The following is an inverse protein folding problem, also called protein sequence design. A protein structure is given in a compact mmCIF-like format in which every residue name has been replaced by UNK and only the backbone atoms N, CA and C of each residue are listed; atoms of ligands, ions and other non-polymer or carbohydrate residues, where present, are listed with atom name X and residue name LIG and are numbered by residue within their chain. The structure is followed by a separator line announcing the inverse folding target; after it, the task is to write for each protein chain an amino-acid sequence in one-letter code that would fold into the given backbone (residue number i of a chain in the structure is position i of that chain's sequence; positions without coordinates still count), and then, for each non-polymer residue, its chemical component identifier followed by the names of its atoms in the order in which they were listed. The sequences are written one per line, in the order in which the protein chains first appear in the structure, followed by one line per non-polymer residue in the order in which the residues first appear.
data_IF_046045487075
#
_entry.id   IF_046045487075
#
_cell.length_a   1.000
_cell.length_b   1.000
_cell.length_c   1.000
_cell.angle_alpha   90.00
_cell.angle_beta   90.00
_cell.angle_gamma   90.00
#
_symmetry.space_group_name_H-M   'P 1'
#
loop_
_entity.id
_entity.type
_entity.pdbx_description
1 polymer ?
#
# COMPACT_ATOMS: atom_id res chain seq x y z
N UNK A 1 1.48 23.49 16.31
CA UNK A 1 1.49 22.22 15.95
C UNK A 1 1.34 22.29 14.60
N UNK A 2 2.68 21.80 13.88
CA UNK A 2 2.46 21.36 12.14
C UNK A 2 1.60 20.02 12.39
N UNK A 3 0.44 19.76 11.37
CA UNK A 3 0.06 18.67 11.08
C UNK A 3 0.77 17.44 10.64
N UNK A 4 0.93 17.02 11.07
CA UNK A 4 2.71 15.63 10.54
C UNK A 4 1.49 15.64 9.93
N UNK A 5 1.79 15.64 8.00
CA UNK A 5 1.43 15.10 6.92
C UNK A 5 1.16 13.30 7.48
N UNK A 6 -0.32 12.79 7.06
CA UNK A 6 -0.23 11.47 7.11
C UNK A 6 0.18 10.72 6.52
N UNK A 7 0.80 9.22 7.63
CA UNK A 7 2.33 8.81 5.96
C UNK A 7 1.73 8.28 5.39
N UNK A 8 2.30 7.35 4.14
CA UNK A 8 2.17 6.16 3.98
C UNK A 8 2.80 5.14 4.16
N UNK A 9 1.58 3.88 4.32
CA UNK A 9 2.25 2.48 4.93
C UNK A 9 2.37 1.76 3.73
N UNK A 10 3.57 1.42 3.57
CA UNK A 10 4.26 1.25 1.81
C UNK A 10 3.97 -0.40 2.54
N UNK A 11 2.94 -1.32 1.92
CA UNK A 11 3.12 -2.69 2.94
C UNK A 11 2.50 -4.05 1.78
N UNK A 12 3.35 -3.65 0.33
CA UNK A 12 2.81 -4.24 -0.65
C UNK A 12 3.33 -5.93 -0.69
N UNK A 13 3.46 -6.40 0.03
CA UNK A 13 4.00 -7.87 0.51
C UNK A 13 2.97 -9.02 -0.55
N UNK A 14 3.64 -9.68 -0.76
CA UNK A 14 2.64 -11.07 -1.35
C UNK A 14 2.67 -12.37 -0.45
N UNK A 15 3.08 -12.49 0.33
CA UNK A 15 3.01 -12.99 1.42
C UNK A 15 2.25 -13.17 2.37
N UNK A 16 0.88 -14.35 2.81
CA UNK A 16 -0.40 -13.80 3.40
C UNK A 16 0.16 -13.91 5.10
N UNK A 17 1.30 -14.60 5.24
CA UNK A 17 2.26 -14.33 6.69
C UNK A 17 2.36 -13.19 7.13
N UNK A 18 3.25 -12.72 6.15
CA UNK A 18 3.85 -11.16 6.11
C UNK A 18 2.46 -10.19 6.43
N UNK A 19 1.60 -10.54 5.83
CA UNK A 19 0.28 -9.41 5.88
C UNK A 19 -0.28 -9.67 6.66
N UNK A 20 -0.43 -10.64 7.45
CA UNK A 20 -1.29 -10.63 9.08
C UNK A 20 0.46 -10.57 9.77
N UNK A 21 1.12 -11.01 10.44
CA UNK A 21 2.23 -10.29 11.12
C UNK A 21 2.35 -8.44 11.04
N UNK A 22 2.20 -7.85 9.55
CA UNK A 22 2.19 -6.41 9.39
C UNK A 22 0.66 -5.67 9.83
N UNK A 23 -0.12 -6.30 9.86
CA UNK A 23 -1.35 -6.03 10.28
C UNK A 23 -1.50 -5.19 11.88
N UNK A 24 -1.38 -5.76 12.90
CA UNK A 24 -0.88 -4.73 13.81
C UNK A 24 -0.50 -3.77 13.73
N UNK A 25 0.61 -3.81 13.46
CA UNK A 25 1.35 -2.25 12.86
C UNK A 25 0.50 -1.28 12.31
N UNK A 26 -0.18 -1.83 11.14
CA UNK A 26 -1.19 -1.03 10.64
C UNK A 26 -2.38 -0.47 10.66
N UNK A 27 -3.02 -1.23 11.90
CA UNK A 27 -3.85 -0.74 12.93
C UNK A 27 -3.60 0.62 13.46
N UNK A 28 -2.23 0.17 14.39
CA UNK A 28 -1.97 1.11 15.29
C UNK A 28 -1.78 1.95 14.68
N UNK A 29 -0.88 2.55 13.62
CA UNK A 29 -0.63 3.96 12.92
C UNK A 29 -1.98 4.50 12.42
N UNK A 30 -2.94 3.83 11.90
CA UNK A 30 -4.68 3.98 11.79
C UNK A 30 -5.15 5.00 12.47
N UNK A 31 -4.88 4.45 14.05
CA UNK A 31 -5.58 4.73 15.29
C UNK A 31 -5.01 6.03 15.29
N UNK A 32 -3.76 6.56 15.23
CA UNK A 32 -3.37 7.93 15.13
C UNK A 32 -2.97 8.93 14.08
N UNK A 33 -3.21 8.11 12.61
CA UNK A 33 -3.48 9.13 11.47
C UNK A 33 -4.54 8.28 10.52
N UNK A 34 -5.72 8.83 10.87
CA UNK A 34 -6.55 7.79 10.19
C UNK A 34 -6.92 7.89 8.43
N UNK A 35 -6.62 9.02 8.07
CA UNK A 35 -6.19 9.21 7.07
C UNK A 35 -4.59 8.67 6.59
N UNK A 36 -3.96 7.78 7.00
CA UNK A 36 -2.71 7.16 6.32
C UNK A 36 -3.09 6.57 4.95
N UNK A 37 -2.58 6.87 3.65
CA UNK A 37 -2.45 6.28 3.10
C UNK A 37 -2.03 4.36 2.97
N UNK A 38 -2.62 3.21 3.05
CA UNK A 38 -2.08 2.14 3.26
C UNK A 38 -2.17 1.53 1.67
N UNK A 39 -0.72 1.44 1.58
CA UNK A 39 -0.49 0.33 0.14
C UNK A 39 -0.23 -1.13 0.04
N UNK A 40 -0.84 -1.94 -0.36
CA UNK A 40 -1.06 -3.09 -0.03
C UNK A 40 -1.09 -4.21 -1.47
N UNK A 41 -0.67 -5.11 -1.57
CA UNK A 41 -0.84 -5.88 -2.88
C UNK A 41 -2.62 -6.38 -3.32
N UNK A 42 -2.79 -5.85 -4.31
CA UNK A 42 -4.30 -6.22 -4.80
C UNK A 42 -4.56 -7.43 -4.58
N UNK A 43 -3.92 -8.56 -4.37
CA UNK A 43 -4.29 -10.11 -3.65
C UNK A 43 -4.96 -9.91 -2.42
N UNK A 44 -4.59 -9.01 -1.54
CA UNK A 44 -5.08 -8.77 -0.19
C UNK A 44 -6.33 -7.76 -0.10
N UNK A 45 -6.42 -7.11 -1.31
CA UNK A 45 -7.42 -5.80 -1.02
C UNK A 45 -8.97 -7.05 -0.36
N UNK A 46 -9.38 -7.97 -0.67
CA UNK A 46 -10.52 -8.32 -0.14
C UNK A 46 -10.43 -8.78 1.33
N UNK A 47 -9.25 -9.28 1.47
CA UNK A 47 -9.38 -9.23 3.05
C UNK A 47 -8.82 -8.02 3.77
N UNK A 48 -7.94 -6.95 3.24
CA UNK A 48 -7.84 -5.90 4.06
C UNK A 48 -9.11 -5.44 4.22
N UNK A 49 -10.21 -4.69 3.20
CA UNK A 49 -11.93 -4.89 3.46
C UNK A 49 -12.33 -5.45 4.63
N UNK A 50 -11.94 -6.71 4.94
CA UNK A 50 -12.14 -7.07 6.21
C UNK A 50 -11.66 -6.66 7.46
N UNK A 51 -10.61 -6.75 7.24
CA UNK A 51 -9.53 -6.47 8.62
C UNK A 51 -9.48 -4.40 8.98
N UNK A 52 -9.61 -3.68 7.62
CA UNK A 52 -8.95 -2.66 7.93
C UNK A 52 -10.72 -1.43 8.50
N UNK A 53 -10.37 -0.63 9.03
CA UNK A 53 -11.35 0.63 9.29
C UNK A 53 -11.98 0.43 7.67
N UNK A 54 -12.94 0.94 8.04
CA UNK A 54 -13.92 1.34 6.64
C UNK A 54 -13.81 2.71 5.90
N UNK A 55 -13.48 3.35 6.60
CA UNK A 55 -12.59 4.56 6.24
C UNK A 55 -11.31 4.74 5.29
N UNK A 56 -10.33 3.75 5.97
CA UNK A 56 -9.34 3.68 5.49
C UNK A 56 -8.76 3.78 4.03
N UNK A 57 -8.06 4.71 3.74
CA UNK A 57 -7.29 5.08 2.22
C UNK A 57 -6.55 4.07 1.80
N UNK A 58 -7.07 3.11 1.10
CA UNK A 58 -6.33 1.98 0.49
C UNK A 58 -6.02 2.10 -0.83
N UNK A 59 -4.75 1.97 -1.46
CA UNK A 59 -3.94 2.02 -2.68
C UNK A 59 -3.65 0.48 -3.17
N UNK A 60 -4.28 -0.02 -4.13
CA UNK A 60 -3.72 -1.39 -4.11
C UNK A 60 -2.24 -1.49 -5.29
N UNK A 61 -1.49 -2.23 -4.66
CA UNK A 61 -0.29 -2.72 -6.06
C UNK A 61 -0.74 -3.71 -6.79
N UNK A 62 -0.56 -3.58 -8.10
CA UNK A 62 -1.16 -4.22 -9.37
C UNK A 62 0.23 -5.23 -9.63
N UNK A 63 0.53 -6.20 -8.63
CA UNK A 63 1.46 -7.10 -8.70
C UNK A 63 1.40 -7.98 -9.86
N UNK A 64 0.23 -8.76 -10.19
CA UNK A 64 -0.31 -9.54 -11.45
C UNK A 64 0.22 -8.50 -12.65
N UNK A 65 -0.69 -7.51 -12.69
CA UNK A 65 -0.37 -6.59 -14.56
C UNK A 65 1.26 -6.17 -14.29
N UNK A 66 1.59 -6.21 -13.54
CA UNK A 66 3.10 -5.35 -13.90
C UNK A 66 3.78 -7.03 -13.91
N UNK A 67 3.41 -8.28 -13.69
CA UNK A 67 4.66 -9.02 -13.42
C UNK A 67 4.83 -9.30 -15.53
N UNK A 68 6.09 -9.66 -15.35
CA UNK A 68 6.91 -9.95 -16.90
C UNK A 68 6.63 -10.67 -18.38
N UNK A 69 5.25 -11.60 -17.84
CA UNK A 69 4.35 -12.32 -18.76
C UNK A 69 3.60 -11.38 -19.57
N UNK A 70 3.47 -10.13 -18.87
CA UNK A 70 2.66 -9.02 -19.52
C UNK A 70 2.81 -8.28 -20.48
N UNK A 71 1.74 -7.80 -21.61
CA UNK A 71 2.84 -6.44 -22.53
C UNK A 71 3.32 -5.39 -22.03
N UNK A 72 4.42 -5.08 -22.20
CA UNK A 72 5.22 -4.07 -22.11
C UNK A 72 4.88 -2.33 -22.01
N UNK A 73 3.83 -2.08 -22.83
CA UNK A 73 2.69 -1.29 -22.77
C UNK A 73 1.74 -1.03 -21.57
N UNK A 74 1.00 -2.27 -21.61
CA UNK A 74 0.22 -2.93 -20.31
C UNK A 74 0.75 -2.63 -19.65
N UNK A 75 1.83 -2.98 -18.97
CA UNK A 75 2.93 -2.82 -17.65
C UNK A 75 2.96 -1.46 -17.65
N UNK A 76 3.54 -0.71 -18.59
CA UNK A 76 3.95 0.44 -18.69
C UNK A 76 3.02 1.57 -18.14
N UNK A 77 1.16 1.24 -18.29
CA UNK A 77 0.09 2.02 -17.94
C UNK A 77 -0.35 1.90 -16.87
N UNK A 78 -0.11 0.27 -16.56
CA UNK A 78 -0.45 0.15 -14.92
C UNK A 78 0.48 0.46 -14.09
N UNK A 79 1.55 0.94 -14.09
CA UNK A 79 2.86 1.15 -12.86
C UNK A 79 2.28 2.40 -13.24
N UNK A 80 2.29 4.05 -14.19
CA UNK A 80 1.97 4.70 -14.81
C UNK A 80 0.53 5.53 -13.88
N UNK A 81 -0.09 4.65 -13.72
CA UNK A 81 -1.71 4.76 -13.10
C UNK A 81 -1.35 4.43 -11.79
N UNK A 82 -0.43 3.20 -11.26
CA UNK A 82 -0.11 3.26 -9.41
C UNK A 82 0.53 4.38 -9.35
N UNK A 83 1.48 5.28 -9.91
CA UNK A 83 2.37 6.46 -9.39
C UNK A 83 1.91 7.27 -9.43
N UNK A 84 0.38 7.65 -10.22
CA UNK A 84 -0.23 9.08 -10.28
C UNK A 84 -1.37 8.40 -9.40
N UNK A 85 -1.56 7.68 -8.77
CA UNK A 85 -2.64 7.70 -7.09
C UNK A 85 -1.13 7.58 -6.06
N UNK A 86 -0.36 7.25 -5.95
CA UNK A 86 0.80 7.37 -5.34
C UNK A 86 0.97 8.41 -4.59
N UNK A 87 1.73 9.52 -5.90
CA UNK A 87 2.47 10.86 -5.90
C UNK A 87 0.82 11.95 -5.80
N UNK A 88 -0.66 11.23 -5.86
CA UNK A 88 -1.61 11.68 -5.16
C UNK A 88 -1.71 11.97 -3.94
N UNK A 89 -1.02 11.39 -2.60
CA UNK A 89 -1.33 11.66 -1.38
C UNK A 89 -0.37 12.48 -0.38
N UNK A 90 0.70 12.97 -1.03
CA UNK A 90 1.40 14.43 -0.49
C UNK A 90 1.63 14.24 0.57
N UNK A 91 2.41 12.85 1.39
CA UNK A 91 3.25 12.78 2.35
C UNK A 91 4.42 13.31 2.49
N UNK A 92 4.97 13.35 3.69
CA UNK A 92 6.58 13.59 3.90
C UNK A 92 7.02 12.47 4.22
N UNK A 93 6.38 11.45 4.85
CA UNK A 93 6.44 10.45 5.32
C UNK A 93 6.34 9.39 4.83
N UNK A 94 7.14 7.77 4.46
CA UNK A 94 6.93 7.00 4.29
C UNK A 94 7.46 5.32 5.24
N UNK A 95 6.62 4.63 5.00
CA UNK A 95 7.30 3.53 6.47
C UNK A 95 7.21 2.37 5.63
N UNK A 96 8.00 1.93 4.86
CA UNK A 96 8.48 0.64 4.36
C UNK A 96 7.94 -0.45 5.51
N UNK A 97 7.01 -1.48 5.66
CA UNK A 97 6.97 -2.33 6.01
C UNK A 97 6.74 -3.57 5.52
N UNK A 98 7.23 -3.83 4.22
CA UNK A 98 7.87 -5.04 3.25
C UNK A 98 9.38 -5.67 3.81
N UNK A 99 10.00 -4.51 4.30
CA UNK A 99 11.36 -4.97 4.90
C UNK A 99 12.64 -6.07 4.31
N UNK A 100 11.89 -6.22 2.86
CA UNK A 100 12.99 -7.23 2.31
C UNK A 100 13.57 -6.13 1.10
N UNK A 101 14.83 -6.39 1.36
CA UNK A 101 16.03 -5.72 -0.13
C UNK A 101 15.52 -6.13 -1.18
N UNK A 102 15.45 -5.34 -2.05
CA UNK A 102 15.25 -5.41 -3.36
C UNK A 102 16.91 -6.18 -3.85
N UNK A 103 16.45 -7.51 -3.42
CA UNK A 103 17.29 -8.46 -4.58
C UNK A 103 17.66 -8.86 -6.08
#
# INVERSE_FOLDING_TARGET
MNPEKAPILLFPTHFLGNFVLGLPWVLKVLESHPDALVVLDVRFGPLAAMVLPPQTRTLLFPRSEMAKDKPFFSRLSHYWRFMRAFRGARTDTILDLEGERFT
#
